data_IF_630055276655
#
_entry.id   IF_630055276655
#
_cell.length_a   1.000
_cell.length_b   1.000
_cell.length_c   1.000
_cell.angle_alpha   90.00
_cell.angle_beta   90.00
_cell.angle_gamma   90.00
#
_symmetry.space_group_name_H-M   'P 1'
#
loop_
_entity.id
_entity.type
_entity.pdbx_description
1 polymer ?
#
# COMPACT_ATOMS: atom_id res chain seq x y z
N UNK A 1 0.29 -2.47 20.27
CA UNK A 1 1.51 -2.49 19.79
C UNK A 1 1.52 -1.51 18.42
N UNK A 2 2.01 -0.99 18.36
CA UNK A 2 2.79 0.29 17.07
C UNK A 2 1.60 -0.59 15.94
N UNK A 3 1.90 -1.69 16.15
CA UNK A 3 1.14 -2.27 14.63
C UNK A 3 -0.27 -2.66 14.60
N UNK A 4 -0.65 -1.74 16.01
CA UNK A 4 -2.42 -1.66 15.60
C UNK A 4 -2.82 -0.87 14.45
N UNK A 5 -3.19 -1.44 13.45
CA UNK A 5 -3.65 -0.69 12.08
C UNK A 5 -4.71 -0.13 12.39
N UNK A 6 -6.25 -0.81 13.52
CA UNK A 6 -7.12 -0.41 13.63
C UNK A 6 -7.63 1.31 13.90
N UNK A 7 -6.35 1.64 14.43
CA UNK A 7 -6.15 3.72 14.71
C UNK A 7 -6.00 4.17 13.37
N UNK A 8 -5.76 3.83 12.42
CA UNK A 8 -5.26 4.01 11.02
C UNK A 8 -6.73 4.06 10.13
N UNK A 9 -6.98 5.31 9.59
CA UNK A 9 -7.74 6.14 8.72
C UNK A 9 -7.25 6.10 7.41
N UNK A 10 -7.48 5.06 6.59
CA UNK A 10 -6.90 4.63 5.48
C UNK A 10 -7.92 4.23 4.44
N UNK A 11 -8.41 4.99 3.12
CA UNK A 11 -9.08 4.58 2.42
C UNK A 11 -8.49 3.86 0.99
N UNK A 12 -8.36 2.60 1.00
CA UNK A 12 -7.94 1.53 0.44
C UNK A 12 -9.25 0.78 -1.02
N UNK A 13 -8.75 0.47 -2.50
CA UNK A 13 -9.58 0.17 -3.35
C UNK A 13 -9.06 -1.60 -2.97
N UNK A 14 -10.12 -2.28 -3.53
CA UNK A 14 -9.33 -3.86 -3.43
C UNK A 14 -10.31 -4.36 -5.08
N UNK A 15 -9.49 -5.14 -5.47
CA UNK A 15 -10.06 -5.88 -7.15
C UNK A 15 -9.45 -7.03 -6.97
N UNK A 16 -9.64 -7.37 -8.24
CA UNK A 16 -8.49 -9.13 -8.86
C UNK A 16 -8.31 -8.30 -9.77
N UNK A 17 -7.12 -8.68 -9.84
CA UNK A 17 -6.39 -8.67 -11.39
C UNK A 17 -6.89 -9.50 -12.58
N UNK A 18 -6.10 -9.57 -13.59
CA UNK A 18 -6.20 -10.57 -14.56
C UNK A 18 -5.44 -11.97 -13.76
N UNK A 19 -6.17 -12.65 -13.93
CA UNK A 19 -6.07 -14.56 -13.15
C UNK A 19 -6.93 -14.00 -11.76
N UNK A 20 -7.54 -13.03 -11.11
CA UNK A 20 -8.01 -13.72 -10.19
C UNK A 20 -7.52 -13.04 -9.09
N UNK A 21 -5.90 -12.74 -9.26
CA UNK A 21 -5.04 -12.06 -8.04
C UNK A 21 -5.60 -11.08 -7.49
N UNK A 22 -5.85 -11.29 -6.10
CA UNK A 22 -6.70 -9.99 -5.10
C UNK A 22 -4.81 -8.88 -5.47
N UNK A 23 -5.73 -7.68 -5.39
CA UNK A 23 -5.03 -6.42 -5.05
C UNK A 23 -5.41 -5.04 -4.80
N UNK A 24 -4.53 -4.65 -3.85
CA UNK A 24 -5.16 -4.02 -2.87
C UNK A 24 -4.77 -2.37 -3.38
N UNK A 25 -4.83 -1.35 -3.62
CA UNK A 25 -4.67 0.14 -3.53
C UNK A 25 -4.99 1.19 -2.58
N UNK A 26 -4.18 1.84 -2.13
CA UNK A 26 -3.61 3.21 -0.68
C UNK A 26 -3.31 3.92 -1.73
N UNK A 27 -4.52 4.43 -1.95
CA UNK A 27 -4.35 6.01 -2.76
C UNK A 27 -3.44 7.39 -2.10
N UNK A 28 -3.70 7.53 -0.68
CA UNK A 28 -3.02 8.38 -0.10
C UNK A 28 -2.34 7.98 1.20
N UNK A 29 -1.01 7.43 0.99
CA UNK A 29 -0.13 6.68 2.07
C UNK A 29 0.95 7.70 2.18
N UNK A 30 1.35 8.82 2.04
CA UNK A 30 2.08 10.12 2.19
C UNK A 30 2.64 10.05 3.58
N UNK A 31 1.66 9.27 4.76
CA UNK A 31 1.82 9.67 6.03
C UNK A 31 2.16 8.35 6.54
N UNK A 32 2.62 7.15 5.65
CA UNK A 32 3.05 5.55 6.10
C UNK A 32 4.70 5.83 6.01
N UNK A 33 5.14 5.13 6.52
CA UNK A 33 6.44 4.64 6.64
C UNK A 33 6.55 3.36 5.53
N UNK A 34 7.88 2.70 5.22
CA UNK A 34 8.19 1.69 5.23
C UNK A 34 7.80 0.31 5.96
N UNK A 35 8.33 0.80 7.01
CA UNK A 35 7.34 -0.70 7.87
C UNK A 35 6.34 -0.80 8.45
N UNK A 36 5.58 0.26 7.63
CA UNK A 36 3.95 0.33 8.25
C UNK A 36 3.39 -0.24 6.78
N UNK A 37 4.27 -0.13 6.00
CA UNK A 37 3.39 -0.80 4.31
C UNK A 37 3.82 -1.74 4.54
N UNK A 38 4.79 -2.18 5.09
CA UNK A 38 4.88 -3.65 5.21
C UNK A 38 4.52 -4.54 5.33
N UNK A 39 3.96 -3.83 6.92
CA UNK A 39 2.63 -4.63 7.73
C UNK A 39 1.72 -4.56 7.24
N UNK A 40 1.04 -3.46 6.38
CA UNK A 40 -0.37 -3.44 6.25
C UNK A 40 -0.11 -4.31 5.14
N UNK A 41 0.89 -4.75 3.77
CA UNK A 41 0.74 -5.25 3.13
C UNK A 41 0.62 -6.65 3.60
N UNK A 42 1.61 -7.54 4.71
CA UNK A 42 1.56 -8.27 5.32
C UNK A 42 0.10 -9.16 6.18
N UNK A 43 -0.84 -7.83 6.38
CA UNK A 43 -1.77 -7.82 7.06
C UNK A 43 -3.25 -8.15 5.90
N UNK A 44 -3.00 -7.18 5.00
CA UNK A 44 -4.12 -7.61 3.79
C UNK A 44 -3.92 -8.84 3.42
N UNK A 45 -2.58 -9.44 3.37
CA UNK A 45 -2.17 -11.08 2.34
C UNK A 45 -2.76 -10.98 1.35
N UNK A 46 -2.50 -9.86 0.27
CA UNK A 46 -3.00 -9.90 -0.95
C UNK A 46 -1.84 -10.02 -1.59
N UNK A 47 -1.73 -10.82 -3.38
CA UNK A 47 -0.80 -10.78 -3.95
C UNK A 47 0.15 -9.18 -4.03
N UNK A 48 -0.43 -7.93 -4.10
CA UNK A 48 0.13 -6.76 -4.13
C UNK A 48 -1.23 -6.05 -3.39
N UNK A 49 0.15 -5.17 -2.69
CA UNK A 49 -0.67 -4.02 -2.22
C UNK A 49 0.25 -2.60 -2.98
N UNK A 50 -0.28 -1.90 -3.09
CA UNK A 50 0.14 -0.56 -3.50
C UNK A 50 -0.16 0.91 -3.01
N UNK A 51 1.05 1.67 -2.84
CA UNK A 51 0.96 2.62 -2.07
C UNK A 51 1.19 3.54 -2.43
N UNK A 52 0.55 4.98 -3.08
CA UNK A 52 0.76 5.74 -3.66
C UNK A 52 0.83 6.97 -3.01
N UNK A 53 1.64 7.78 -3.00
CA UNK A 53 2.47 8.71 -2.62
C UNK A 53 2.17 9.77 -3.13
N UNK A 54 2.65 10.87 -3.06
CA UNK A 54 2.84 12.91 -3.91
C UNK A 54 3.83 12.19 -4.43
N UNK A 55 4.25 12.99 -5.45
CA UNK A 55 5.62 13.06 -5.98
C UNK A 55 6.86 14.05 -5.10
N UNK A 56 7.87 13.62 -5.25
CA UNK A 56 9.15 14.02 -4.53
C UNK A 56 9.39 15.70 -5.00
N UNK A 57 9.10 15.87 -6.74
CA UNK A 57 9.40 16.71 -7.63
C UNK A 57 7.72 17.07 -8.16
N UNK A 58 6.85 18.16 -7.60
CA UNK A 58 5.86 18.54 -8.38
C UNK A 58 5.73 18.66 -9.52
N UNK A 59 6.79 18.31 -10.36
CA UNK A 59 6.73 18.20 -11.83
C UNK A 59 6.52 16.58 -12.34
N UNK A 60 6.35 15.66 -11.29
CA UNK A 60 6.06 14.78 -11.92
C UNK A 60 4.54 14.57 -10.71
N UNK A 61 4.29 13.11 -11.97
CA UNK A 61 2.84 12.61 -10.84
C UNK A 61 3.28 11.88 -9.82
N UNK A 62 2.33 11.04 -8.95
CA UNK A 62 2.41 10.01 -7.92
C UNK A 62 3.88 9.29 -7.75
N UNK A 63 4.53 8.89 -7.13
CA UNK A 63 5.31 7.82 -6.31
C UNK A 63 4.73 6.52 -5.88
N UNK A 64 4.80 5.75 -6.39
CA UNK A 64 3.89 4.22 -6.44
C UNK A 64 5.13 3.40 -5.50
N UNK A 65 4.60 2.54 -4.83
CA UNK A 65 5.41 1.58 -4.13
C UNK A 65 4.41 0.63 -4.05
N UNK A 66 5.18 -0.91 -4.08
CA UNK A 66 4.61 -1.90 -4.22
C UNK A 66 5.12 -3.28 -3.54
N UNK A 67 4.04 -3.44 -2.91
CA UNK A 67 4.64 -4.86 -1.48
C UNK A 67 4.25 -5.91 -2.31
N UNK A 68 4.75 -7.18 -2.14
CA UNK A 68 3.77 -8.21 -1.80
C UNK A 68 3.90 -9.11 -0.24
N UNK A 69 3.21 -9.43 0.24
CA UNK A 69 3.18 -9.63 1.74
C UNK A 69 4.40 -9.86 2.55
N UNK A 70 5.45 -10.12 2.00
CA UNK A 70 6.90 -9.96 2.69
C UNK A 70 7.99 -9.44 2.01
N UNK A 71 8.13 -8.62 0.89
CA UNK A 71 8.91 -7.75 0.36
C UNK A 71 8.58 -6.51 -0.74
N UNK A 72 9.14 -5.76 -0.53
CA UNK A 72 8.47 -4.68 -1.46
C UNK A 72 9.43 -4.77 -2.68
N UNK A 73 8.31 -5.11 -3.92
CA UNK A 73 9.52 -4.59 -5.42
C UNK A 73 9.71 -3.88 -5.57
#
# INVERSE_FOLDING_TARGET
MADDLSFLTLDVFSYQAFGGNPLAVFPRAEHLDSAQMQLIALEMNYSETTFILPPKDPAHTAQVRIFTPTTEL
#
